data_IF_909087995238
#
_entry.id   IF_909087995238
#
_cell.length_a   1.000
_cell.length_b   1.000
_cell.length_c   1.000
_cell.angle_alpha   90.00
_cell.angle_beta   90.00
_cell.angle_gamma   90.00
#
_symmetry.space_group_name_H-M   'P 1'
#
loop_
_entity.id
_entity.type
_entity.pdbx_description
1 polymer ?
#
# COMPACT_ATOMS: atom_id res chain seq x y z
N UNK A 1 1.34 2.80 18.79
CA UNK A 1 0.23 3.11 17.35
C UNK A 1 0.70 2.98 16.19
N UNK A 2 0.36 2.22 15.58
CA UNK A 2 1.18 1.48 14.62
C UNK A 2 0.74 2.47 12.65
N UNK A 3 1.72 2.86 12.33
CA UNK A 3 2.02 4.10 11.44
C UNK A 3 0.77 2.99 9.89
N UNK A 4 -0.55 3.82 9.64
CA UNK A 4 -1.44 3.22 8.64
C UNK A 4 -0.49 3.42 7.25
N UNK A 5 0.22 4.34 6.72
CA UNK A 5 1.06 4.08 5.87
C UNK A 5 1.80 2.96 5.76
N UNK A 6 2.27 2.51 6.38
CA UNK A 6 3.19 1.26 6.58
C UNK A 6 1.95 0.51 6.51
N UNK A 7 1.17 0.10 7.25
CA UNK A 7 0.09 -1.05 7.37
C UNK A 7 -0.27 -0.35 5.90
N UNK A 8 -0.73 -0.07 5.37
CA UNK A 8 -1.22 -0.12 3.71
C UNK A 8 -0.18 -0.65 2.49
N UNK A 9 1.23 -0.09 3.16
CA UNK A 9 2.17 -0.17 2.15
C UNK A 9 2.69 -2.05 2.19
N UNK A 10 2.90 -2.65 3.35
CA UNK A 10 2.58 -3.88 3.52
C UNK A 10 1.87 -4.90 3.49
N UNK A 11 0.07 -4.43 3.21
CA UNK A 11 -0.44 -4.78 2.58
C UNK A 11 -0.67 -5.12 1.11
N UNK A 12 -0.50 -3.82 0.74
CA UNK A 12 -0.04 -3.88 -0.91
C UNK A 12 0.76 -4.78 -1.46
N UNK A 13 2.28 -4.80 -0.81
CA UNK A 13 3.20 -5.73 -0.82
C UNK A 13 2.93 -7.28 -1.11
N UNK A 14 1.92 -7.43 -0.29
CA UNK A 14 1.61 -9.17 0.14
C UNK A 14 0.70 -9.14 -0.63
N UNK A 15 0.06 -8.49 -1.64
CA UNK A 15 -1.30 -8.88 -2.51
C UNK A 15 -0.44 -8.87 -4.33
N UNK A 16 -0.81 -9.86 -4.94
CA UNK A 16 -0.24 -10.39 -6.24
C UNK A 16 -1.26 -8.96 -6.85
N UNK A 17 -0.28 -8.76 -8.39
CA UNK A 17 -1.03 -7.06 -8.71
C UNK A 17 -1.98 -7.44 -9.19
N UNK A 18 -2.49 -8.94 -9.78
CA UNK A 18 -3.93 -9.05 -10.37
C UNK A 18 -5.17 -8.95 -9.60
N UNK A 19 -5.00 -9.15 -8.28
CA UNK A 19 -6.28 -9.11 -7.07
C UNK A 19 -5.94 -7.65 -6.55
N UNK A 20 -5.41 -6.65 -6.95
CA UNK A 20 -5.22 -5.27 -6.68
C UNK A 20 -6.94 -4.49 -6.49
N UNK A 21 -7.46 -4.16 -5.78
CA UNK A 21 -8.36 -2.96 -5.95
C UNK A 21 -8.16 -2.06 -6.94
N UNK A 22 -9.21 -1.60 -7.83
CA UNK A 22 -9.09 -0.61 -9.16
C UNK A 22 -10.62 0.02 -8.80
N UNK A 23 -10.28 1.72 -8.23
CA UNK A 23 -9.01 2.17 -8.20
C UNK A 23 -8.48 2.09 -6.76
N UNK A 24 -6.96 1.90 -6.71
CA UNK A 24 -6.62 1.52 -5.51
C UNK A 24 -6.32 3.14 -4.53
N UNK A 25 -6.58 4.31 -5.18
CA UNK A 25 -6.55 4.86 -3.91
C UNK A 25 -7.40 5.44 -3.25
N UNK A 26 -8.80 5.43 -3.86
CA UNK A 26 -10.23 5.48 -3.42
C UNK A 26 -10.17 4.29 -2.35
N UNK A 27 -9.63 2.91 -2.06
CA UNK A 27 -9.94 2.23 -1.10
C UNK A 27 -9.19 2.17 -0.12
N UNK A 28 -7.80 2.36 -0.35
CA UNK A 28 -6.65 3.05 0.61
C UNK A 28 -7.17 3.46 1.87
N UNK A 29 -7.88 4.86 1.17
CA UNK A 29 -8.51 5.96 2.12
C UNK A 29 -9.64 5.51 2.92
N UNK A 30 -10.42 4.71 2.24
CA UNK A 30 -11.57 3.77 2.96
C UNK A 30 -11.23 3.18 4.34
N UNK A 31 -10.04 1.97 3.54
CA UNK A 31 -9.50 0.75 4.54
C UNK A 31 -9.07 1.43 6.19
N UNK A 32 -8.40 2.73 5.39
CA UNK A 32 -6.68 2.66 6.19
C UNK A 32 -7.27 4.20 6.69
N UNK A 33 -8.23 4.91 6.14
CA UNK A 33 -8.04 6.14 6.81
C UNK A 33 -6.80 7.74 6.18
N UNK A 34 -6.88 7.19 5.34
CA UNK A 34 -5.36 7.85 4.40
C UNK A 34 -5.90 9.17 3.79
N UNK A 35 -4.90 10.25 3.75
CA UNK A 35 -4.70 11.10 2.32
C UNK A 35 -4.82 10.36 1.24
N UNK A 36 -5.13 11.18 0.57
CA UNK A 36 -4.53 11.14 -1.15
C UNK A 36 -3.24 10.77 -1.37
N UNK A 37 -2.31 11.76 -0.26
CA UNK A 37 -0.83 11.70 -0.54
C UNK A 37 -0.65 10.78 0.31
N UNK A 38 -0.84 10.81 1.84
CA UNK A 38 -0.64 8.93 2.21
C UNK A 38 -0.56 7.22 1.15
N UNK A 39 -1.88 7.86 0.81
CA UNK A 39 -2.28 6.17 -0.10
C UNK A 39 -1.00 6.62 -1.20
N UNK A 40 -0.96 7.49 -2.04
CA UNK A 40 0.57 7.64 -3.17
C UNK A 40 1.84 6.95 -2.41
N UNK A 41 1.98 7.70 -1.04
CA UNK A 41 3.09 7.29 -0.32
C UNK A 41 3.28 5.65 -0.30
N UNK A 42 2.00 4.88 0.31
CA UNK A 42 1.87 3.68 0.56
C UNK A 42 2.17 2.92 -0.68
N UNK A 43 1.80 3.20 -1.45
CA UNK A 43 1.76 2.47 -3.16
C UNK A 43 3.24 2.75 -3.37
N UNK A 44 4.50 3.68 -2.83
CA UNK A 44 5.38 3.66 -3.21
C UNK A 44 6.38 2.58 -2.22
N UNK A 45 5.98 3.14 -1.00
CA UNK A 45 6.81 2.09 -0.17
C UNK A 45 6.82 0.33 -0.62
N UNK A 46 5.26 -0.05 -0.87
CA UNK A 46 4.62 -1.28 -1.13
C UNK A 46 6.15 -1.92 -2.60
N UNK A 47 6.10 -1.10 -3.32
CA UNK A 47 7.13 -1.15 -4.57
C UNK A 47 8.60 -1.54 -3.72
N UNK A 48 9.45 -0.69 -2.46
CA UNK A 48 10.55 -0.72 -2.29
C UNK A 48 10.66 -2.08 -1.80
N UNK A 49 9.66 -2.32 -0.59
CA UNK A 49 9.55 -4.06 -0.04
C UNK A 49 9.35 -5.00 -0.83
N UNK A 50 9.04 -5.16 -1.85
CA UNK A 50 8.89 -6.17 -3.10
C UNK A 50 10.14 -6.48 -3.66
N UNK A 51 11.35 -5.21 -3.65
CA UNK A 51 12.89 -5.54 -4.14
C UNK A 51 13.68 -6.20 -2.90
N UNK A 52 13.19 -5.99 -1.68
CA UNK A 52 14.42 -6.96 -0.23
C UNK A 52 14.28 -8.28 -0.77
N UNK A 53 13.29 -8.84 -0.95
CA UNK A 53 13.11 -10.38 -1.07
C UNK A 53 13.58 -11.36 -2.05
N UNK A 54 14.11 -10.47 -3.19
CA UNK A 54 14.41 -10.76 -4.33
C UNK A 54 15.97 -10.89 -4.77
N UNK A 55 16.74 -10.83 -3.34
CA UNK A 55 18.19 -10.32 -3.70
C UNK A 55 18.87 -11.23 -2.90
#
# INVERSE_FOLDING_TARGET
MSDPVKQAAVWLATMPQAEKPHPIIPHLRKQFGLTPLQAVEAINASKLQTQNEAS
#
